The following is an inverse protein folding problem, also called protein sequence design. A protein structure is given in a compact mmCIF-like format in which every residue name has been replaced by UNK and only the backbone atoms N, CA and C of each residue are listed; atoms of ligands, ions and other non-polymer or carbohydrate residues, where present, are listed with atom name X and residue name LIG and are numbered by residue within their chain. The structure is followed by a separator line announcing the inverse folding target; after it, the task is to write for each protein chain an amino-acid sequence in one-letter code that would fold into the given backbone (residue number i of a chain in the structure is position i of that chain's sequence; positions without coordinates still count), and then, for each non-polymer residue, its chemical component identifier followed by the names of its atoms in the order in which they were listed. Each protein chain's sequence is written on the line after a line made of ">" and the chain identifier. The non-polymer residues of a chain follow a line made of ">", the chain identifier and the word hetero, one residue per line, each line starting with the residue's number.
data_IF_430157777687
#
_entry.id   IF_430157777687
#
_cell.length_a   1.000
_cell.length_b   1.000
_cell.length_c   1.000
_cell.angle_alpha   90.00
_cell.angle_beta   90.00
_cell.angle_gamma   90.00
#
_symmetry.space_group_name_H-M   'P 1'
#
loop_
_entity.id
_entity.type
_entity.pdbx_description
1 polymer ?
#
# COMPACT_ATOMS: atom_id res chain seq x y z
N UNK A 1 -29.56 10.55 -1.35
CA UNK A 1 -27.58 10.48 -1.50
C UNK A 1 -27.89 10.44 -3.35
N UNK A 2 -28.98 10.50 -3.92
CA UNK A 2 -28.72 9.89 -5.45
C UNK A 2 -28.39 11.28 -6.20
N UNK A 3 -28.04 12.56 -5.31
CA UNK A 3 -27.49 13.81 -6.04
C UNK A 3 -26.25 14.17 -5.53
N UNK A 4 -25.77 13.58 -5.50
CA UNK A 4 -24.15 13.68 -5.08
C UNK A 4 -23.22 12.37 -5.96
N UNK A 5 -22.31 13.23 -6.23
CA UNK A 5 -21.16 11.96 -7.17
C UNK A 5 -19.80 12.14 -6.58
N UNK A 6 -19.53 10.66 -6.05
CA UNK A 6 -18.14 10.71 -5.58
C UNK A 6 -17.09 11.07 -6.04
N UNK A 7 -16.06 12.36 -6.15
CA UNK A 7 -14.96 13.09 -6.26
C UNK A 7 -13.86 12.35 -5.83
N UNK A 8 -13.13 11.95 -6.46
CA UNK A 8 -11.41 11.72 -6.00
C UNK A 8 -10.64 12.57 -5.71
N UNK A 9 -10.61 13.48 -4.59
CA UNK A 9 -9.53 14.47 -4.33
C UNK A 9 -8.43 13.64 -4.93
N UNK A 10 -7.05 14.36 -5.13
CA UNK A 10 -5.81 14.08 -5.28
C UNK A 10 -5.46 13.50 -3.98
N UNK A 11 -5.33 12.39 -3.47
CA UNK A 11 -4.66 11.62 -2.27
C UNK A 11 -3.41 12.82 -1.97
N UNK A 12 -2.80 13.51 -0.59
CA UNK A 12 -1.63 13.65 -0.92
C UNK A 12 -0.48 12.42 -0.88
N UNK A 13 0.12 12.58 -2.26
CA UNK A 13 1.04 11.49 -1.77
C UNK A 13 2.31 11.38 -1.22
N UNK A 14 1.85 11.04 0.21
CA UNK A 14 3.62 11.38 0.61
C UNK A 14 3.94 10.47 -0.06
N UNK A 15 5.76 10.90 -0.48
CA UNK A 15 6.68 10.43 -1.29
C UNK A 15 7.00 9.08 -0.49
N UNK A 16 7.07 8.49 -1.64
CA UNK A 16 7.63 6.62 -1.33
C UNK A 16 8.74 6.64 -1.16
N UNK A 17 9.32 6.34 -0.25
CA UNK A 17 10.80 6.41 0.21
C UNK A 17 11.63 5.48 -0.34
N UNK A 18 12.96 5.08 -0.92
CA UNK A 18 13.43 4.23 -1.67
C UNK A 18 13.47 2.71 -1.08
N UNK A 19 13.37 2.36 0.07
CA UNK A 19 13.29 1.54 0.44
C UNK A 19 11.57 0.83 0.69
N UNK A 20 10.76 1.24 0.44
CA UNK A 20 8.99 1.24 0.96
C UNK A 20 9.10 0.84 -0.37
N UNK A 21 7.76 -0.47 -0.20
CA UNK A 21 7.09 -1.45 -1.46
C UNK A 21 5.86 -1.18 -0.76
N UNK A 22 4.47 -0.34 -1.21
CA UNK A 22 3.31 -0.56 -1.47
C UNK A 22 2.29 -1.70 -2.49
N UNK A 23 1.94 -2.41 -1.38
CA UNK A 23 1.04 -3.54 -2.11
C UNK A 23 -0.02 -3.41 -2.13
N UNK A 24 -0.62 -3.61 -3.79
CA UNK A 24 -1.80 -2.77 -4.07
C UNK A 24 -2.64 -4.28 -4.19
N UNK A 25 -4.01 -4.20 -4.17
CA UNK A 25 -4.95 -5.16 -4.32
C UNK A 25 -5.19 -6.07 -5.88
N UNK A 26 -4.58 -4.91 -6.52
CA UNK A 26 -4.77 -5.44 -8.16
C UNK A 26 -3.07 -5.64 -8.41
N UNK A 27 -2.23 -5.23 -8.25
CA UNK A 27 -0.77 -5.84 -8.58
C UNK A 27 -0.28 -7.43 -8.22
N UNK A 28 0.42 -7.40 -9.21
CA UNK A 28 1.16 -9.11 -9.29
C UNK A 28 1.93 -9.11 -8.56
N UNK A 29 1.77 -10.48 -7.78
CA UNK A 29 2.73 -10.55 -6.09
C UNK A 29 3.61 -11.41 -6.94
N UNK A 30 4.46 -11.60 -7.83
CA UNK A 30 5.53 -11.69 -8.42
C UNK A 30 6.36 -10.29 -8.62
N UNK A 31 5.90 -9.82 -8.90
CA UNK A 31 6.28 -8.13 -9.43
C UNK A 31 7.01 -7.70 -8.07
N UNK A 32 6.07 -7.93 -6.76
CA UNK A 32 6.95 -7.68 -4.96
C UNK A 32 7.79 -8.18 -4.84
N UNK A 33 7.82 -9.52 -4.69
CA UNK A 33 8.84 -10.70 -4.77
C UNK A 33 9.87 -9.68 -5.21
N UNK A 34 10.19 -9.60 -6.71
CA UNK A 34 11.25 -9.76 -7.26
C UNK A 34 11.57 -8.46 -7.22
N UNK A 35 11.10 -7.14 -6.54
CA UNK A 35 11.54 -6.15 -6.22
C UNK A 35 12.36 -6.15 -4.90
N UNK A 36 11.83 -6.48 -4.07
CA UNK A 36 12.16 -6.75 -2.52
C UNK A 36 13.51 -7.60 -2.29
N UNK A 37 13.48 -8.72 -3.27
CA UNK A 37 14.53 -8.92 -3.27
C UNK A 37 16.01 -8.89 -3.91
N UNK A 38 15.59 -7.77 -5.11
CA UNK A 38 16.31 -6.78 -6.08
C UNK A 38 16.95 -5.87 -4.59
N UNK A 39 15.97 -5.10 -3.93
CA UNK A 39 16.59 -4.09 -2.73
C UNK A 39 17.40 -5.16 -1.44
N UNK A 40 16.89 -5.98 -1.38
CA UNK A 40 17.46 -7.03 -0.42
C UNK A 40 19.28 -7.52 -0.45
N UNK A 41 19.05 -7.77 -1.88
CA UNK A 41 20.07 -8.80 -2.14
C UNK A 41 21.40 -7.90 -2.79
N UNK A 42 20.84 -6.63 -4.11
CA UNK A 42 21.48 -6.17 -4.88
C UNK A 42 21.75 -4.69 -4.40
N UNK A 43 20.79 -3.90 -3.54
CA UNK A 43 21.08 -2.56 -3.80
C UNK A 43 21.65 -2.29 -2.05
N UNK A 44 21.84 -3.75 -0.81
CA UNK A 44 22.04 -3.23 0.34
C UNK A 44 21.30 -3.13 0.95
N UNK A 45 20.49 -2.91 0.89
CA UNK A 45 19.75 -2.29 1.72
C UNK A 45 19.49 -3.31 3.34
N UNK A 46 19.57 -3.08 4.62
CA UNK A 46 19.57 -3.89 5.41
C UNK A 46 18.18 -4.04 5.64
N UNK A 47 17.36 -3.00 5.30
CA UNK A 47 15.75 -3.43 5.51
C UNK A 47 14.85 -2.90 4.42
N UNK A 48 13.29 -3.11 4.28
CA UNK A 48 12.69 -2.52 3.06
C UNK A 48 10.74 -2.37 4.28
N UNK A 49 10.72 -1.53 3.97
CA UNK A 49 9.17 -1.44 4.53
C UNK A 49 8.34 -1.86 3.33
N UNK A 50 7.40 -2.87 4.18
CA UNK A 50 6.35 -2.98 3.12
C UNK A 50 5.02 -2.50 3.98
N UNK A 51 4.41 -1.79 2.69
CA UNK A 51 3.12 -0.98 3.52
C UNK A 51 1.66 -1.64 2.06
N UNK A 52 0.77 -1.80 3.55
CA UNK A 52 -0.67 -2.15 2.40
C UNK A 52 -1.92 -1.91 3.40
N UNK A 53 -2.80 -1.55 2.77
CA UNK A 53 -4.33 -1.28 3.38
C UNK A 53 -5.21 -2.50 2.73
N UNK A 54 -6.08 -2.28 3.42
CA UNK A 54 -7.59 -3.30 3.07
C UNK A 54 -7.49 -4.86 2.24
N UNK A 55 -7.93 -4.62 1.50
CA UNK A 55 -7.80 -6.21 0.49
C UNK A 55 -6.47 -6.39 0.23
N UNK A 56 -5.15 -5.70 0.23
CA UNK A 56 -3.94 -6.23 0.18
C UNK A 56 -3.42 -6.33 1.27
N UNK A 57 -3.67 -6.39 2.39
CA UNK A 57 -3.21 -7.03 3.84
C UNK A 57 -2.98 -8.69 3.78
N UNK A 58 -4.28 -9.41 3.41
CA UNK A 58 -3.54 -10.94 2.85
C UNK A 58 -2.97 -11.31 2.18
N UNK A 59 -2.50 -10.36 1.33
CA UNK A 59 -1.34 -10.38 0.19
C UNK A 59 -0.83 -10.84 0.39
N UNK A 60 0.10 -9.29 1.18
CA UNK A 60 1.21 -8.68 1.50
C UNK A 60 1.57 -9.66 2.92
N UNK A 61 0.65 -10.54 3.81
CA UNK A 61 1.43 -11.27 4.51
C UNK A 61 2.34 -12.52 3.42
N UNK A 62 1.11 -12.88 2.73
CA UNK A 62 2.23 -13.68 1.55
C UNK A 62 3.02 -13.62 1.38
N UNK A 63 3.21 -12.03 0.64
CA UNK A 63 4.33 -11.94 -0.06
C UNK A 63 6.22 -12.12 1.36
N UNK A 64 5.52 -11.60 2.07
CA UNK A 64 6.54 -11.39 3.64
C UNK A 64 7.12 -12.45 3.92
N UNK A 65 6.04 -13.86 4.22
CA UNK A 65 5.88 -15.21 4.54
C UNK A 65 7.11 -15.50 3.31
N UNK A 66 6.98 -15.14 2.01
CA UNK A 66 7.76 -16.62 1.54
C UNK A 66 9.35 -15.58 0.93
N UNK A 67 9.21 -14.15 1.31
CA UNK A 67 10.44 -13.74 1.08
C UNK A 67 11.30 -14.24 2.55
N UNK A 68 10.66 -13.94 3.49
CA UNK A 68 11.76 -15.37 4.44
C UNK A 68 12.15 -16.34 4.69
N UNK A 69 11.52 -17.07 3.75
CA UNK A 69 12.08 -18.18 3.16
C UNK A 69 12.65 -18.37 1.96
N UNK A 70 12.87 -17.77 1.48
CA UNK A 70 14.43 -16.65 0.74
C UNK A 70 15.52 -16.47 1.23
N UNK A 71 14.84 -15.72 1.93
CA UNK A 71 16.40 -14.82 2.78
C UNK A 71 16.46 -15.14 4.11
N UNK A 72 17.80 -16.29 4.14
CA UNK A 72 17.80 -17.15 5.48
C UNK A 72 18.80 -15.69 6.53
N UNK A 73 17.89 -15.63 7.66
CA UNK A 73 18.00 -14.55 8.14
C UNK A 73 16.96 -13.20 8.48
N UNK A 74 15.96 -13.18 7.55
CA UNK A 74 15.23 -12.37 7.61
C UNK A 74 14.43 -11.87 8.66
N UNK A 75 14.57 -11.16 9.27
CA UNK A 75 13.33 -10.78 11.16
C UNK A 75 12.28 -9.52 10.04
N UNK A 76 11.32 -10.12 10.71
CA UNK A 76 10.29 -9.42 10.32
C UNK A 76 9.63 -8.37 12.13
N UNK A 77 9.25 -7.24 11.18
CA UNK A 77 9.01 -6.28 12.74
C UNK A 77 7.48 -6.13 11.97
N UNK A 78 6.46 -6.14 12.69
CA UNK A 78 4.78 -6.08 12.31
C UNK A 78 3.92 -4.87 12.50
N UNK A 79 3.89 -3.75 12.36
CA UNK A 79 3.33 -2.61 12.98
C UNK A 79 1.49 -2.49 12.40
N UNK A 80 0.80 -2.70 12.99
CA UNK A 80 -0.52 -2.60 12.72
C UNK A 80 -1.47 -0.94 13.10
N UNK A 81 -1.64 -0.05 12.05
CA UNK A 81 -1.84 1.30 12.32
C UNK A 81 -3.31 1.36 11.72
N UNK A 82 -4.44 2.03 12.10
CA UNK A 82 -5.13 2.99 11.44
C UNK A 82 -5.41 4.20 10.59
N UNK A 83 -5.66 3.95 9.82
CA UNK A 83 -6.12 5.42 8.44
C UNK A 83 -7.26 5.47 8.14
N UNK A 84 -7.53 6.88 8.79
CA UNK A 84 -8.67 7.74 8.24
C UNK A 84 -9.08 7.94 6.98
N UNK A 85 -9.92 6.93 6.24
CA UNK A 85 -10.04 7.45 4.83
C UNK A 85 -10.90 8.71 4.30
N UNK A 86 -11.68 9.79 3.76
CA UNK A 86 -12.48 10.56 3.92
C UNK A 86 -12.43 10.55 2.22
N UNK A 87 -13.71 10.04 2.13
CA UNK A 87 -14.29 10.24 0.82
C UNK A 87 -14.94 11.77 0.49
N UNK A 88 -14.52 12.31 -0.45
CA UNK A 88 -15.17 13.46 -1.02
C UNK A 88 -16.32 13.48 -2.10
N UNK A 89 -17.64 14.30 -1.95
CA UNK A 89 -18.45 14.10 -2.43
C UNK A 89 -19.13 15.24 -3.05
N UNK A 90 -19.34 15.53 -4.33
CA UNK A 90 -19.64 17.14 -5.40
C UNK A 90 -21.35 16.93 -5.47
N UNK A 91 -21.90 17.78 -4.81
CA UNK A 91 -23.19 18.40 -5.50
C UNK A 91 -23.78 18.06 -7.28
N UNK A 92 -24.72 17.41 -7.44
CA UNK A 92 -25.15 17.25 -8.93
C UNK A 92 -25.45 18.37 -9.25
N UNK A 93 -26.35 19.52 -8.39
CA UNK A 93 -27.36 20.36 -8.86
C UNK A 93 -26.49 21.36 -7.98
N UNK A 94 -26.50 23.28 -8.45
CA UNK A 94 -26.45 23.90 -8.03
C UNK A 94 -27.20 24.88 -6.84
N UNK A 95 -27.32 24.76 -5.98
CA UNK A 95 -28.15 24.74 -4.75
C UNK A 95 -28.14 23.87 -3.30
N UNK A 96 -27.97 22.69 -3.85
CA UNK A 96 -28.25 21.28 -2.69
C UNK A 96 -26.74 21.48 -1.50
N UNK A 97 -26.45 22.45 -1.56
CA UNK A 97 -25.56 22.88 -0.10
C UNK A 97 -25.82 24.19 0.25
N UNK A 98 -26.67 24.35 0.68
CA UNK A 98 -27.23 25.60 1.67
C UNK A 98 -27.61 25.20 3.12
#
# INVERSE_FOLDING_TARGET
>A
MDRYQRVEKPREEAAIGANEIRITAQGRTRNYITYALALLQDNATDEIVIKAMGRAINKTVAIVELLKRRIVGLHQNTSIESIDITDTWEPLEEGLNT
#
